data_IF_576256404857
#
_entry.id   IF_576256404857
#
_cell.length_a   1.000
_cell.length_b   1.000
_cell.length_c   1.000
_cell.angle_alpha   90.00
_cell.angle_beta   90.00
_cell.angle_gamma   90.00
#
_symmetry.space_group_name_H-M   'P 1'
#
loop_
_entity.id
_entity.type
_entity.pdbx_description
1 polymer ?
#
# COMPACT_ATOMS: atom_id res chain seq x y z
N UNK A 1 -6.43 -2.64 0.07
CA UNK A 1 -5.06 -1.86 -0.76
C UNK A 1 -4.48 -2.77 -0.16
N UNK A 2 -3.15 -3.30 -1.13
CA UNK A 2 -2.05 -3.32 -1.44
C UNK A 2 -0.93 -2.88 -1.62
N UNK A 3 0.26 -3.35 -0.88
CA UNK A 3 1.18 -2.18 -0.18
C UNK A 3 2.96 -3.25 -0.88
N UNK A 4 3.35 -2.59 -1.83
CA UNK A 4 4.74 -2.70 -2.27
C UNK A 4 6.19 -2.15 -1.06
N UNK A 5 5.65 -1.54 -0.55
CA UNK A 5 6.56 -0.86 0.34
C UNK A 5 7.80 -1.66 1.29
N UNK A 6 7.87 -2.74 1.59
CA UNK A 6 8.62 -3.93 1.97
C UNK A 6 9.47 -3.79 0.99
N UNK A 7 8.86 -4.67 -0.74
CA UNK A 7 9.71 -4.51 -1.55
C UNK A 7 10.73 -3.68 -1.90
N UNK A 8 10.06 -2.44 -1.99
CA UNK A 8 10.96 -0.88 -2.55
C UNK A 8 11.77 -0.63 -1.31
N UNK A 9 12.07 -0.78 -0.09
CA UNK A 9 12.75 -0.84 0.77
C UNK A 9 14.12 -1.81 0.83
N UNK A 10 13.68 -3.29 0.63
CA UNK A 10 14.35 -4.25 0.36
C UNK A 10 15.74 -3.84 -0.44
N UNK A 11 14.64 -3.88 -1.66
CA UNK A 11 15.47 -3.26 -3.04
C UNK A 11 16.80 -1.77 -3.03
N UNK A 12 16.39 -1.08 -2.06
CA UNK A 12 17.04 -0.11 -1.77
C UNK A 12 18.02 -0.40 -0.61
N UNK A 13 18.04 -1.16 0.14
CA UNK A 13 18.72 -1.70 1.27
C UNK A 13 17.51 -0.41 2.89
N UNK A 14 17.23 -0.08 2.62
CA UNK A 14 16.71 0.47 3.58
C UNK A 14 16.17 -0.03 4.96
N UNK A 15 16.38 0.32 5.51
CA UNK A 15 15.89 -0.64 6.80
C UNK A 15 14.62 0.23 7.80
N UNK A 16 13.98 -0.26 8.28
CA UNK A 16 12.47 0.42 8.93
C UNK A 16 13.30 1.53 10.24
N UNK A 17 14.61 0.87 10.40
CA UNK A 17 15.03 1.93 11.91
C UNK A 17 15.72 3.40 11.12
N UNK A 18 15.81 3.36 9.56
CA UNK A 18 15.64 4.73 9.49
C UNK A 18 14.77 5.79 9.65
N UNK A 19 13.53 5.11 9.27
CA UNK A 19 11.89 5.90 9.58
C UNK A 19 12.09 6.06 10.41
N UNK A 20 12.23 5.26 11.64
CA UNK A 20 12.10 5.46 13.29
C UNK A 20 12.95 6.47 13.96
N UNK A 21 14.20 6.54 13.20
CA UNK A 21 15.35 7.56 13.72
C UNK A 21 14.90 8.88 13.18
N UNK A 22 14.49 8.77 11.73
CA UNK A 22 14.66 10.17 10.79
C UNK A 22 12.84 10.49 11.13
N UNK A 23 12.07 9.81 10.99
CA UNK A 23 10.62 10.56 11.05
C UNK A 23 9.84 10.23 12.28
N UNK A 24 10.32 9.10 13.32
CA UNK A 24 9.22 9.05 14.77
C UNK A 24 8.69 7.84 13.95
N UNK A 25 8.41 7.45 12.88
CA UNK A 25 7.08 6.53 12.50
C UNK A 25 7.69 5.13 13.59
N UNK A 26 6.84 4.90 14.51
CA UNK A 26 7.05 3.55 15.31
C UNK A 26 7.53 2.02 14.52
N UNK A 27 8.37 1.01 14.98
CA UNK A 27 8.46 0.18 13.74
C UNK A 27 7.25 -0.88 13.78
N UNK A 28 6.57 -0.62 15.13
CA UNK A 28 5.18 -0.90 14.84
C UNK A 28 4.10 -0.52 13.68
N UNK A 29 3.73 0.80 13.18
CA UNK A 29 3.59 1.07 12.30
C UNK A 29 3.90 0.62 10.57
N UNK A 30 5.36 0.53 10.96
CA UNK A 30 6.24 0.09 9.72
C UNK A 30 5.56 -1.33 9.43
N UNK A 31 5.64 -2.00 10.18
CA UNK A 31 5.30 -3.50 10.43
C UNK A 31 3.65 -3.67 9.33
N UNK A 32 2.83 -2.42 10.04
CA UNK A 32 1.03 -2.93 9.46
C UNK A 32 1.46 -2.45 8.34
N UNK A 33 2.22 -1.38 8.07
CA UNK A 33 2.13 -0.53 6.56
C UNK A 33 2.93 -1.95 5.26
N UNK A 34 3.63 -2.51 5.66
CA UNK A 34 3.98 -3.61 5.24
C UNK A 34 2.95 -4.91 4.56
N UNK A 35 1.72 -4.43 6.09
CA UNK A 35 1.06 -6.09 5.63
C UNK A 35 -0.62 -5.31 4.90
N UNK A 36 -0.15 -3.67 4.04
CA UNK A 36 -1.22 -3.34 3.50
C UNK A 36 -2.33 -2.61 3.81
N UNK A 37 -2.08 -2.19 5.30
CA UNK A 37 -2.74 -1.30 5.77
C UNK A 37 -3.12 0.05 5.47
N UNK A 38 -4.58 0.89 5.21
CA UNK A 38 -4.14 1.78 5.13
C UNK A 38 -3.13 3.43 5.79
N UNK A 39 -2.28 3.56 5.42
CA UNK A 39 -1.39 4.85 5.87
C UNK A 39 -1.91 5.97 6.23
N UNK A 40 -2.14 6.77 7.46
CA UNK A 40 -2.29 7.93 7.03
C UNK A 40 -1.70 9.34 6.02
N UNK A 41 -2.59 9.87 6.35
CA UNK A 41 -2.11 10.66 4.60
C UNK A 41 -0.28 11.42 4.79
N UNK A 42 -0.16 11.78 6.20
CA UNK A 42 1.20 12.37 6.43
C UNK A 42 2.17 10.78 6.65
N UNK A 43 2.14 9.84 7.10
CA UNK A 43 2.77 8.57 6.87
C UNK A 43 3.11 8.24 5.32
N UNK A 44 1.91 8.15 4.90
CA UNK A 44 1.87 7.96 2.93
C UNK A 44 3.10 9.05 2.56
N UNK A 45 3.03 10.34 2.74
CA UNK A 45 3.39 11.80 2.31
C UNK A 45 4.73 11.73 2.16
N UNK A 46 5.32 11.02 3.49
CA UNK A 46 6.60 11.41 4.30
C UNK A 46 7.24 10.37 3.39
N UNK A 47 6.44 9.10 3.79
CA UNK A 47 7.72 7.77 3.20
C UNK A 47 7.39 7.83 1.28
N UNK A 48 6.40 8.41 0.94
CA UNK A 48 6.40 8.59 -0.64
C UNK A 48 7.87 9.47 -0.84
N UNK A 49 8.16 10.56 -0.47
CA UNK A 49 8.79 11.50 -0.60
C UNK A 49 9.90 11.20 -0.23
N UNK A 50 10.70 10.48 0.79
CA UNK A 50 11.99 9.90 0.90
C UNK A 50 12.12 8.54 0.11
N UNK A 51 10.90 7.74 -0.39
CA UNK A 51 11.76 7.12 -1.47
C UNK A 51 11.20 7.73 -2.77
N UNK A 52 10.84 9.15 -3.14
CA UNK A 52 10.88 9.60 -4.29
C UNK A 52 10.19 9.33 -5.44
N UNK A 53 8.62 8.60 -4.58
CA UNK A 53 7.84 7.25 -5.56
C UNK A 53 6.75 8.20 -5.31
N UNK A 54 5.36 8.34 -6.35
CA UNK A 54 4.30 8.33 -5.82
C UNK A 54 3.51 7.67 -4.97
N UNK A 55 2.52 7.91 -4.42
CA UNK A 55 1.98 7.16 -3.02
C UNK A 55 1.69 5.74 -3.61
N UNK A 56 0.84 6.24 -5.03
CA UNK A 56 -0.28 5.64 -5.46
C UNK A 56 1.06 3.73 -5.93
N UNK A 57 2.35 4.30 -6.23
CA UNK A 57 2.88 3.50 -6.64
C UNK A 57 3.71 2.55 -5.62
N UNK A 58 3.21 2.78 -4.31
CA UNK A 58 3.52 2.27 -3.10
C UNK A 58 2.60 1.24 -2.44
N UNK A 59 1.12 2.20 -2.59
CA UNK A 59 -0.17 1.56 -2.29
C UNK A 59 -0.87 1.68 -2.90
N UNK A 60 -1.62 0.87 -3.47
CA UNK A 60 -2.49 0.57 -4.53
C UNK A 60 -4.09 -0.54 -4.68
N UNK A 61 -5.15 -0.29 -5.16
CA UNK A 61 -6.03 -1.35 -4.96
C UNK A 61 -6.11 -1.79 -6.14
N UNK A 62 -6.56 -3.13 -5.80
CA UNK A 62 -6.93 -4.16 -7.25
C UNK A 62 -7.91 -3.77 -7.46
N UNK A 63 -7.87 -2.60 -8.82
CA UNK A 63 -9.24 -2.20 -9.63
C UNK A 63 -9.72 -3.30 -10.30
N UNK A 64 -9.15 -4.19 -10.81
CA UNK A 64 -9.87 -5.49 -11.11
C UNK A 64 -10.90 -6.55 -10.18
N UNK A 65 -10.85 -6.66 -9.15
CA UNK A 65 -11.61 -6.96 -8.12
C UNK A 65 -13.27 -5.51 -8.40
N UNK A 66 -13.26 -4.68 -9.00
CA UNK A 66 -14.18 -4.05 -9.19
C UNK A 66 -15.15 -4.15 -10.84
N UNK A 67 -13.98 -4.24 -11.51
CA UNK A 67 -14.61 -4.28 -12.32
C UNK A 67 -15.15 -5.91 -12.82
N UNK A 68 -14.70 -6.77 -12.48
CA UNK A 68 -15.84 -8.13 -12.22
C UNK A 68 -16.68 -8.08 -11.56
N UNK A 69 -17.20 -7.34 -10.95
CA UNK A 69 -18.49 -7.12 -9.89
C UNK A 69 -19.62 -6.42 -10.93
N UNK A 70 -19.14 -5.69 -11.80
CA UNK A 70 -19.94 -4.88 -12.59
C UNK A 70 -20.54 -5.42 -14.20
N UNK A 71 -20.13 -6.76 -13.79
CA UNK A 71 -20.49 -7.87 -14.95
C UNK A 71 -22.01 -7.88 -14.80
N UNK A 72 -23.26 -7.58 -15.39
CA UNK A 72 -24.66 -7.96 -14.78
C UNK A 72 -24.75 -9.35 -15.05
N UNK A 73 -24.99 -9.87 -13.49
CA UNK A 73 -25.29 -11.14 -13.22
C UNK A 73 -26.72 -11.82 -13.90
N UNK A 74 -26.19 -12.76 -15.56
CA UNK A 74 -27.48 -13.18 -16.30
C UNK A 74 -28.21 -13.76 -15.31
N UNK A 75 -29.32 -12.92 -15.27
CA UNK A 75 -30.56 -13.44 -14.51
C UNK A 75 -30.90 -15.22 -15.81
N UNK A 76 -30.26 -16.11 -14.98
CA UNK A 76 -30.62 -17.80 -15.25
C UNK A 76 -32.10 -17.73 -15.35
N UNK A 77 -32.58 -17.62 -16.55
CA UNK A 77 -34.02 -17.69 -17.12
C UNK A 77 -34.67 -19.27 -16.23
N UNK A 78 -34.71 -19.73 -15.20
CA UNK A 78 -35.35 -20.68 -14.44
C UNK A 78 -36.26 -21.12 -15.17
N UNK A 79 -35.99 -22.44 -16.56
CA UNK A 79 -37.18 -22.97 -17.16
C UNK A 79 -38.75 -23.21 -16.88
#
# INVERSE_FOLDING_TARGET
MKSRLKEVMDERGIKQSHFVKKYGISAKTMSTLYRGTIPTLQNAYIIAQELGLPIEEIWYDDINKYIKKSEPQKREKRP
#
